data_IF_049052372069
#
_entry.id   IF_049052372069
#
_cell.length_a   1.000
_cell.length_b   1.000
_cell.length_c   1.000
_cell.angle_alpha   90.00
_cell.angle_beta   90.00
_cell.angle_gamma   90.00
#
_symmetry.space_group_name_H-M   'P 1'
#
loop_
_entity.id
_entity.type
_entity.pdbx_description
1 polymer ?
#
# COMPACT_ATOMS: atom_id res chain seq x y z
N UNK A 1 7.42 -8.50 22.27
CA UNK A 1 6.16 -7.51 22.39
C UNK A 1 5.27 -7.68 21.28
N UNK A 2 4.29 -8.14 21.81
CA UNK A 2 3.31 -8.69 20.44
C UNK A 2 2.93 -7.52 19.76
N UNK A 3 2.76 -7.61 18.74
CA UNK A 3 2.14 -6.29 17.71
C UNK A 3 0.75 -6.56 18.02
N UNK A 4 -0.33 -5.43 18.24
CA UNK A 4 -1.77 -5.84 18.42
C UNK A 4 -1.52 -6.17 16.96
N UNK A 5 -2.94 -6.99 16.99
CA UNK A 5 -3.73 -7.37 15.55
C UNK A 5 -4.30 -5.98 15.51
N UNK A 6 -4.20 -5.57 14.46
CA UNK A 6 -4.95 -4.58 13.38
C UNK A 6 -5.98 -5.22 13.01
N UNK A 7 -6.78 -5.16 13.55
CA UNK A 7 -8.29 -5.47 13.66
C UNK A 7 -9.05 -4.72 12.59
N UNK A 8 -8.67 -4.60 10.65
CA UNK A 8 -9.25 -3.42 10.31
C UNK A 8 -10.61 -3.56 10.29
N UNK A 9 -11.05 -2.71 11.21
CA UNK A 9 -12.18 -2.25 11.54
C UNK A 9 -12.21 -0.92 11.09
N UNK A 10 -13.31 -0.90 9.92
CA UNK A 10 -14.28 0.03 8.86
C UNK A 10 -13.57 1.20 8.70
N UNK A 11 -12.18 1.78 8.98
CA UNK A 11 -11.26 2.90 8.73
C UNK A 11 -11.00 3.03 7.36
N UNK A 12 -11.65 3.72 6.17
CA UNK A 12 -11.61 4.93 5.85
C UNK A 12 -10.83 5.90 5.95
N UNK A 13 -9.56 6.02 5.25
CA UNK A 13 -8.23 7.50 5.60
C UNK A 13 -8.22 8.04 4.51
N UNK A 14 -8.01 9.64 4.86
CA UNK A 14 -7.32 10.64 3.60
C UNK A 14 -6.13 10.79 3.62
N UNK A 15 -5.75 10.14 2.41
CA UNK A 15 -3.96 10.66 2.18
C UNK A 15 -4.41 11.71 0.64
N UNK A 16 -3.63 12.72 1.25
CA UNK A 16 -3.19 13.53 -0.47
C UNK A 16 -4.83 13.49 -0.68
N UNK A 17 -5.98 13.87 0.06
CA UNK A 17 -7.08 14.14 -0.36
C UNK A 17 -7.73 13.13 -0.90
N UNK A 18 -7.12 11.63 -1.12
CA UNK A 18 -7.49 10.16 -1.49
C UNK A 18 -8.37 9.69 -0.76
N UNK A 19 -9.23 9.23 -0.68
CA UNK A 19 -10.44 8.39 0.40
C UNK A 19 -9.71 7.03 0.25
N UNK A 20 -8.48 6.36 1.08
CA UNK A 20 -8.17 4.77 1.09
C UNK A 20 -8.90 4.02 2.39
N UNK A 21 -8.18 2.86 2.18
CA UNK A 21 -8.74 1.57 2.75
C UNK A 21 -8.17 0.70 2.72
N UNK A 22 -8.11 -0.43 3.99
CA UNK A 22 -6.88 -1.85 3.61
C UNK A 22 -6.98 -2.45 2.45
N UNK A 23 -6.05 -3.03 1.63
CA UNK A 23 -6.26 -4.08 0.64
C UNK A 23 -6.92 -4.91 1.33
N UNK A 24 -6.59 -5.58 2.42
CA UNK A 24 -6.97 -7.07 3.40
C UNK A 24 -8.91 -6.43 3.19
N UNK A 25 -9.11 -5.07 3.31
CA UNK A 25 -10.56 -5.01 3.99
C UNK A 25 -11.41 -4.71 2.46
N UNK A 26 -11.12 -4.47 1.70
CA UNK A 26 -11.30 -5.16 0.04
C UNK A 26 -11.51 -5.69 -0.24
N UNK A 27 -10.51 -7.10 -0.13
CA UNK A 27 -10.72 -8.21 -0.52
C UNK A 27 -11.85 -9.01 0.39
N UNK A 28 -11.69 -9.06 1.23
CA UNK A 28 -12.68 -9.46 2.50
C UNK A 28 -14.36 -8.85 2.13
N UNK A 29 -14.26 -7.75 1.85
CA UNK A 29 -15.72 -7.08 1.50
C UNK A 29 -16.34 -7.82 0.02
N UNK A 30 -14.72 -7.83 -0.44
CA UNK A 30 -15.15 -8.27 -2.10
C UNK A 30 -15.93 -9.77 -2.41
N UNK A 31 -14.89 -10.61 -1.55
CA UNK A 31 -14.65 -11.94 -1.08
C UNK A 31 -16.69 -12.39 -0.65
N UNK A 32 -17.26 -11.48 0.70
CA UNK A 32 -18.46 -11.92 1.41
C UNK A 32 -19.54 -11.36 0.08
N UNK A 33 -19.14 -10.62 -0.98
CA UNK A 33 -19.93 -9.67 -1.91
C UNK A 33 -20.44 -10.91 -3.38
N UNK A 34 -19.22 -11.96 -3.31
CA UNK A 34 -18.82 -12.99 -4.26
C UNK A 34 -18.44 -13.97 -3.79
N UNK A 35 -19.05 -14.66 -3.40
CA UNK A 35 -19.18 -16.34 -2.74
C UNK A 35 -18.51 -17.17 -3.32
N UNK A 36 -18.75 -16.87 -4.68
CA UNK A 36 -18.54 -18.12 -6.03
C UNK A 36 -17.26 -17.27 -6.32
N UNK A 37 -16.62 -16.41 -6.31
CA UNK A 37 -15.22 -16.38 -6.96
C UNK A 37 -14.25 -16.74 -5.89
N UNK A 38 -12.93 -16.87 -6.42
CA UNK A 38 -11.83 -17.38 -5.33
C UNK A 38 -10.90 -16.13 -4.97
N UNK A 39 -10.80 -15.83 -3.89
CA UNK A 39 -9.71 -14.90 -2.92
C UNK A 39 -9.35 -14.38 -4.08
N UNK A 40 -8.16 -15.38 -4.73
CA UNK A 40 -7.11 -15.04 -5.58
C UNK A 40 -7.35 -13.94 -6.75
N UNK A 41 -8.80 -14.72 -7.15
CA UNK A 41 -9.17 -13.99 -8.59
C UNK A 41 -9.58 -12.65 -8.19
N UNK A 42 -9.76 -12.20 -6.81
CA UNK A 42 -10.58 -10.81 -6.63
C UNK A 42 -9.48 -9.99 -6.54
N UNK A 43 -8.16 -11.14 -5.63
CA UNK A 43 -7.05 -9.68 -5.83
C UNK A 43 -6.79 -9.62 -6.45
N UNK A 44 -6.36 -10.55 -7.53
CA UNK A 44 -5.56 -10.09 -9.19
C UNK A 44 -6.70 -8.83 -9.83
N UNK A 45 -7.98 -8.69 -9.53
CA UNK A 45 -8.62 -7.57 -9.97
C UNK A 45 -8.50 -6.10 -9.17
N UNK A 46 -8.18 -6.47 -7.96
CA UNK A 46 -8.00 -4.97 -6.87
C UNK A 46 -6.56 -4.73 -7.54
N UNK A 47 -5.98 -5.68 -7.66
CA UNK A 47 -4.49 -5.11 -8.13
C UNK A 47 -4.44 -4.41 -9.90
N UNK A 48 -4.69 -4.63 -10.28
CA UNK A 48 -5.18 -4.71 -11.99
C UNK A 48 -6.13 -2.62 -11.39
N UNK A 49 -6.81 -2.84 -11.12
CA UNK A 49 -7.60 -1.38 -10.66
C UNK A 49 -7.02 -0.51 -9.81
N UNK A 50 -5.88 -0.90 -9.05
CA UNK A 50 -5.05 -0.04 -8.58
C UNK A 50 -4.17 0.31 -9.18
N UNK A 51 -3.40 -0.45 -10.17
CA UNK A 51 -2.74 0.00 -10.95
C UNK A 51 -3.02 1.26 -11.97
N UNK A 52 -3.80 0.53 -12.70
CA UNK A 52 -4.64 1.30 -13.55
C UNK A 52 -4.74 2.80 -12.85
N UNK A 53 -5.42 2.64 -11.90
CA UNK A 53 -5.77 3.84 -11.15
C UNK A 53 -4.62 5.19 -10.59
N UNK A 54 -3.90 4.09 -10.29
CA UNK A 54 -2.46 5.08 -9.53
C UNK A 54 -1.54 5.40 -10.78
N UNK A 55 -1.58 5.11 -11.75
CA UNK A 55 -0.51 5.13 -12.82
C UNK A 55 0.86 4.65 -12.26
N UNK A 56 1.15 3.50 -11.58
CA UNK A 56 1.54 3.13 -11.04
C UNK A 56 2.25 4.13 -9.29
N UNK A 57 2.19 4.91 -9.33
CA UNK A 57 2.69 5.67 -7.87
C UNK A 57 2.13 5.75 -6.81
N UNK A 58 2.84 5.13 -6.09
CA UNK A 58 2.54 4.47 -4.49
C UNK A 58 1.26 5.94 -4.01
N UNK A 59 0.53 5.75 -3.15
CA UNK A 59 -0.47 6.45 -2.69
C UNK A 59 0.29 6.53 -1.24
N UNK A 60 0.67 5.42 -0.60
CA UNK A 60 0.93 4.89 0.33
C UNK A 60 2.35 4.43 0.74
N UNK A 61 3.51 5.36 1.09
CA UNK A 61 4.51 4.43 1.40
C UNK A 61 5.04 4.15 2.61
N UNK A 62 5.69 3.13 2.77
CA UNK A 62 5.72 2.27 4.44
C UNK A 62 6.89 3.39 4.81
N UNK A 63 7.43 3.49 5.72
CA UNK A 63 8.51 3.86 6.76
C UNK A 63 9.41 3.70 6.44
N UNK A 64 9.73 2.72 6.30
CA UNK A 64 10.94 1.45 6.20
C UNK A 64 11.45 2.23 5.22
N UNK A 65 10.53 2.18 3.61
CA UNK A 65 10.85 2.68 2.39
C UNK A 65 11.14 3.88 2.31
N UNK A 66 10.56 5.30 3.33
CA UNK A 66 11.31 6.58 3.10
C UNK A 66 13.04 6.59 3.72
N UNK A 67 13.16 5.56 5.22
CA UNK A 67 13.96 5.37 5.60
C UNK A 67 15.33 4.91 4.55
N UNK A 68 14.97 3.70 3.97
CA UNK A 68 15.90 2.88 3.05
C UNK A 68 16.31 4.26 2.04
N UNK A 69 15.02 5.25 1.13
CA UNK A 69 15.30 5.96 0.53
C UNK A 69 15.97 7.02 1.03
N UNK A 70 16.35 7.38 1.97
CA UNK A 70 16.83 8.69 2.61
C UNK A 70 18.42 8.47 2.91
N UNK A 71 18.74 7.06 3.22
CA UNK A 71 20.13 6.74 3.11
C UNK A 71 20.54 6.50 2.07
N UNK A 72 20.18 5.56 0.82
CA UNK A 72 20.69 5.72 -0.64
C UNK A 72 21.03 6.84 -1.25
N UNK A 73 20.28 8.16 -0.43
CA UNK A 73 20.29 9.45 -1.34
C UNK A 73 21.53 10.17 -0.51
N UNK A 74 21.59 9.78 1.12
CA UNK A 74 22.48 10.22 1.59
C UNK A 74 24.40 9.98 1.33
N UNK A 75 24.17 8.52 0.57
CA UNK A 75 25.46 8.28 0.31
C UNK A 75 25.75 8.68 -1.16
N UNK A 76 24.95 8.74 -1.96
CA UNK A 76 24.73 9.62 -3.50
C UNK A 76 25.59 11.25 -3.23
N UNK A 77 24.82 11.63 -2.37
CA UNK A 77 25.03 13.33 -1.92
C UNK A 77 26.69 13.25 -1.27
N UNK A 78 27.15 12.36 -0.84
CA UNK A 78 28.20 12.23 -0.22
C UNK A 78 29.48 11.87 -1.47
N UNK A 79 29.12 11.03 -2.16
CA UNK A 79 29.87 10.34 -3.20
C UNK A 79 30.37 11.59 -4.54
N UNK A 80 29.55 12.78 -4.42
CA UNK A 80 29.53 13.94 -5.12
C UNK A 80 30.17 14.92 -5.03
N UNK A 81 30.32 15.20 -3.12
CA UNK A 81 31.17 15.84 -2.80
C UNK A 81 32.39 15.62 -2.99
N UNK A 82 32.64 13.93 -3.37
CA UNK A 82 34.73 14.12 -3.17
C UNK A 82 35.15 14.35 -4.68
N UNK A 83 34.41 14.73 -5.34
CA UNK A 83 35.08 14.85 -6.69
C UNK A 83 35.20 16.02 -7.40
#
# INVERSE_FOLDING_TARGET
MCSHPVTPTEDRFSIEGQLVTSFSGVVARLAAAHPALAVVDIERVVLREWEAFSAGRPIVVPVGVEEGATEMLGVDASASLDR
#
